data_IF_632223846973
#
_entry.id   IF_632223846973
#
_cell.length_a   1.000
_cell.length_b   1.000
_cell.length_c   1.000
_cell.angle_alpha   90.00
_cell.angle_beta   90.00
_cell.angle_gamma   90.00
#
_symmetry.space_group_name_H-M   'P 1'
#
loop_
_entity.id
_entity.type
_entity.pdbx_description
1 polymer ?
#
# COMPACT_ATOMS: atom_id res chain seq x y z
N UNK A 1 -49.77 -6.59 -7.49
CA UNK A 1 -48.90 -7.26 -7.77
C UNK A 1 -47.98 -6.53 -8.23
N UNK A 2 -46.91 -6.58 -7.30
CA UNK A 2 -45.60 -5.29 -7.79
C UNK A 2 -44.72 -5.92 -8.03
N UNK A 3 -44.06 -5.51 -9.27
CA UNK A 3 -42.71 -5.76 -9.89
C UNK A 3 -42.08 -5.28 -8.87
N UNK A 4 -40.53 -5.67 -8.54
CA UNK A 4 -39.40 -5.52 -8.11
C UNK A 4 -38.34 -5.40 -9.43
N UNK A 5 -38.48 -4.75 -10.39
CA UNK A 5 -37.54 -4.48 -11.58
C UNK A 5 -36.37 -3.37 -11.31
N UNK A 6 -35.38 -3.78 -10.07
CA UNK A 6 -34.97 -2.11 -8.89
C UNK A 6 -33.30 -2.66 -9.00
N UNK A 7 -33.15 -3.83 -9.57
CA UNK A 7 -31.75 -4.76 -9.14
C UNK A 7 -30.57 -5.23 -10.14
N UNK A 8 -30.83 -4.04 -11.34
CA UNK A 8 -30.06 -4.19 -12.36
C UNK A 8 -29.00 -2.98 -12.81
N UNK A 9 -28.85 -2.03 -11.56
CA UNK A 9 -28.22 -0.37 -12.00
C UNK A 9 -27.31 -0.75 -11.13
N UNK A 10 -26.51 -1.14 -10.13
CA UNK A 10 -25.30 -1.34 -9.56
C UNK A 10 -23.93 -2.26 -10.11
N UNK A 11 -23.96 -2.73 -11.28
CA UNK A 11 -22.98 -3.57 -11.84
C UNK A 11 -21.55 -2.95 -12.59
N UNK A 12 -21.52 -1.48 -12.32
CA UNK A 12 -20.33 -1.48 -13.64
C UNK A 12 -19.28 -0.13 -13.45
N UNK A 13 -19.56 0.05 -11.66
CA UNK A 13 -18.89 1.02 -10.81
C UNK A 13 -18.12 0.59 -9.55
N UNK A 14 -17.82 -0.73 -9.17
CA UNK A 14 -17.47 -1.22 -7.74
C UNK A 14 -16.42 -2.45 -8.10
N UNK A 15 -16.31 -2.93 -9.39
CA UNK A 15 -15.08 -3.85 -9.45
C UNK A 15 -13.68 -3.75 -8.95
N UNK A 16 -13.04 -2.60 -9.02
CA UNK A 16 -11.83 -2.27 -8.40
C UNK A 16 -11.10 -1.91 -7.31
N UNK A 17 -11.92 -1.65 -6.47
CA UNK A 17 -12.10 -1.07 -4.87
C UNK A 17 -12.42 -2.10 -4.55
N UNK A 18 -13.55 -3.17 -4.98
CA UNK A 18 -13.84 -4.23 -3.69
C UNK A 18 -12.56 -5.00 -3.46
N UNK A 19 -11.84 -5.41 -4.64
CA UNK A 19 -11.11 -6.65 -4.70
C UNK A 19 -9.60 -6.22 -3.93
N UNK A 20 -9.59 -4.94 -3.96
CA UNK A 20 -8.29 -4.37 -3.05
C UNK A 20 -8.83 -4.28 -1.64
N UNK A 21 -9.64 -3.68 -1.06
CA UNK A 21 -10.29 -4.28 0.16
C UNK A 21 -9.83 -5.50 0.92
N UNK A 22 -10.76 -6.61 -0.11
CA UNK A 22 -10.87 -8.28 0.76
C UNK A 22 -9.15 -8.70 0.19
N UNK A 23 -8.51 -8.62 -0.23
CA UNK A 23 -6.96 -8.63 -0.57
C UNK A 23 -6.09 -8.24 0.73
N UNK A 24 -6.54 -7.24 1.32
CA UNK A 24 -6.41 -6.17 2.44
C UNK A 24 -6.22 -6.92 3.53
N UNK A 25 -7.25 -7.15 4.12
CA UNK A 25 -7.76 -7.66 4.79
C UNK A 25 -7.34 -8.92 5.19
N UNK A 26 -6.78 -9.71 3.98
CA UNK A 26 -6.47 -11.75 4.27
C UNK A 26 -5.37 -11.31 4.47
N UNK A 27 -4.20 -10.26 3.83
CA UNK A 27 -2.75 -9.88 3.73
C UNK A 27 -3.12 -9.84 5.65
N UNK A 28 -3.71 -8.37 6.06
CA UNK A 28 -3.59 -8.13 7.23
C UNK A 28 -3.76 -9.21 8.35
N UNK A 29 -4.34 -10.45 7.90
CA UNK A 29 -5.12 -11.71 8.81
C UNK A 29 -4.15 -12.69 8.75
N UNK A 30 -2.98 -12.83 7.87
CA UNK A 30 -2.03 -13.37 7.34
C UNK A 30 -1.14 -13.23 8.69
N UNK A 31 -0.25 -11.96 8.27
CA UNK A 31 0.46 -11.17 9.22
C UNK A 31 0.27 -10.85 10.54
N UNK A 32 -0.70 -11.11 10.72
CA UNK A 32 -1.38 -10.44 12.41
C UNK A 32 -1.29 -9.01 12.67
N UNK A 33 -1.63 -8.29 11.37
CA UNK A 33 -1.06 -6.83 11.71
C UNK A 33 -2.94 -6.37 11.89
N UNK A 34 -2.86 -5.17 12.63
CA UNK A 34 -3.91 -4.55 12.52
C UNK A 34 -4.68 -4.23 10.96
N UNK A 35 -5.75 -4.22 10.83
CA UNK A 35 -5.88 -3.49 9.20
C UNK A 35 -6.33 -2.27 9.98
N UNK A 36 -5.22 -1.18 8.64
CA UNK A 36 -5.06 0.02 8.69
C UNK A 36 -4.75 0.81 7.52
N UNK A 37 -6.21 1.31 6.30
CA UNK A 37 -6.32 1.57 4.83
C UNK A 37 -5.39 2.54 4.80
N UNK A 38 -4.82 2.85 4.08
CA UNK A 38 -4.92 4.73 3.95
C UNK A 38 -5.83 5.30 3.31
N UNK A 39 -5.99 6.49 3.38
CA UNK A 39 -7.11 7.10 3.21
C UNK A 39 -6.82 7.61 1.48
N UNK A 40 -7.62 7.34 0.76
CA UNK A 40 -7.75 8.00 -0.80
C UNK A 40 -6.92 9.46 -1.27
N UNK A 41 -7.27 10.00 -0.39
CA UNK A 41 -6.06 11.74 -0.62
C UNK A 41 -5.11 11.60 -0.02
N UNK A 42 -4.33 10.39 1.00
CA UNK A 42 -2.96 10.34 2.03
C UNK A 42 -1.96 9.72 0.72
N UNK A 43 -1.01 10.83 0.77
CA UNK A 43 0.33 10.34 0.40
C UNK A 43 1.18 9.38 1.08
N UNK A 44 2.16 8.74 0.42
CA UNK A 44 3.00 7.88 0.60
C UNK A 44 4.40 8.33 -0.12
N UNK A 45 5.55 8.48 0.35
CA UNK A 45 6.96 8.74 -0.34
C UNK A 45 7.61 7.55 -1.37
N UNK A 46 7.64 7.64 -2.48
CA UNK A 46 8.16 7.09 -3.61
C UNK A 46 9.82 7.89 -4.10
N UNK A 47 10.47 6.54 -4.14
CA UNK A 47 11.73 7.02 -4.88
C UNK A 47 11.17 6.60 -6.37
N UNK A 48 10.19 7.50 -7.47
CA UNK A 48 10.04 7.11 -8.59
C UNK A 48 11.38 6.18 -9.52
N UNK A 49 12.44 7.01 -9.74
CA UNK A 49 13.23 6.98 -10.47
C UNK A 49 13.84 5.19 -10.19
N UNK A 50 13.63 4.74 -8.92
CA UNK A 50 14.28 3.47 -8.87
C UNK A 50 13.33 2.18 -8.49
N UNK A 51 11.99 2.35 -9.38
CA UNK A 51 11.23 1.44 -9.13
C UNK A 51 11.71 0.03 -10.31
N UNK A 52 11.94 0.58 -11.52
CA UNK A 52 12.71 -0.59 -12.36
C UNK A 52 14.13 -1.44 -11.47
N UNK A 53 14.73 -0.70 -10.70
CA UNK A 53 15.50 -1.86 -9.48
C UNK A 53 14.41 -3.08 -8.65
N UNK A 54 15.40 -4.23 -8.23
CA UNK A 54 15.14 -4.86 -7.35
C UNK A 54 16.10 -5.48 -6.43
N UNK A 55 15.58 -5.78 -5.34
CA UNK A 55 14.44 -5.73 -4.58
C UNK A 55 12.88 -4.54 -4.05
N UNK A 56 11.96 -4.22 -4.73
CA UNK A 56 11.29 -3.45 -4.40
C UNK A 56 10.94 -3.53 -2.58
N UNK A 57 11.18 -2.10 -1.69
CA UNK A 57 10.74 -2.42 -0.68
C UNK A 57 10.31 -1.23 -0.18
N UNK A 58 9.16 -1.78 0.92
CA UNK A 58 8.64 -0.39 1.48
C UNK A 58 8.68 -0.69 3.17
N UNK A 59 8.79 0.55 3.48
CA UNK A 59 8.60 0.71 5.15
C UNK A 59 7.28 1.88 5.73
N UNK A 60 6.82 1.31 6.62
CA UNK A 60 5.54 1.94 7.00
C UNK A 60 5.57 2.68 8.51
N UNK A 61 6.30 3.87 8.48
CA UNK A 61 6.35 4.63 9.42
C UNK A 61 4.82 4.73 10.19
N UNK A 62 5.17 5.89 11.36
CA UNK A 62 3.73 6.13 11.81
C UNK A 62 3.47 7.55 10.90
N UNK A 63 2.08 7.91 10.44
CA UNK A 63 1.50 8.77 9.64
C UNK A 63 1.41 10.18 10.24
N UNK A 64 2.17 11.63 9.47
CA UNK A 64 2.33 12.58 9.91
C UNK A 64 1.71 13.44 8.95
N UNK A 65 1.86 14.91 9.01
CA UNK A 65 1.02 15.88 7.91
C UNK A 65 0.24 15.58 7.11
N UNK A 66 -0.61 14.28 6.71
CA UNK A 66 -1.37 13.87 5.96
C UNK A 66 -0.69 13.03 4.85
N UNK A 67 -0.06 12.49 5.46
CA UNK A 67 0.60 10.98 4.68
C UNK A 67 0.16 9.70 5.16
N UNK A 68 0.15 8.74 4.96
CA UNK A 68 0.05 7.31 4.83
C UNK A 68 1.20 6.61 6.23
N UNK A 69 2.50 6.81 5.73
CA UNK A 69 3.15 6.96 6.63
C UNK A 69 4.61 5.86 5.54
N UNK A 70 3.23 5.17 4.20
CA UNK A 70 4.41 4.45 3.55
C UNK A 70 5.44 4.86 2.79
N UNK A 71 6.63 4.76 2.70
CA UNK A 71 7.75 4.71 1.92
C UNK A 71 8.16 3.57 0.91
N UNK A 72 7.96 3.76 -0.08
CA UNK A 72 8.24 3.04 -1.20
C UNK A 72 9.61 3.45 -2.36
N UNK A 73 10.44 2.30 -2.37
CA UNK A 73 11.59 2.24 -3.25
C UNK A 73 12.19 1.09 -3.81
N UNK A 74 13.03 1.09 -4.92
CA UNK A 74 13.86 -0.01 -5.32
C UNK A 74 15.14 -0.28 -5.21
N UNK A 75 15.83 -1.46 -5.04
CA UNK A 75 17.33 -1.72 -4.48
C UNK A 75 17.61 -1.35 -3.22
N UNK A 76 18.69 -0.56 -3.17
CA UNK A 76 19.37 -0.06 -2.16
C UNK A 76 18.96 1.87 -1.70
N UNK A 77 18.69 1.50 -0.50
CA UNK A 77 18.17 3.00 -0.12
C UNK A 77 19.18 4.14 0.00
N UNK A 78 19.09 5.24 -0.48
CA UNK A 78 19.97 6.42 -0.95
C UNK A 78 19.82 7.03 0.25
N UNK A 79 20.92 7.75 0.84
CA UNK A 79 21.05 8.68 1.42
C UNK A 79 21.13 10.14 1.47
N UNK A 80 19.95 10.48 0.09
CA UNK A 80 19.68 11.89 0.02
C UNK A 80 18.36 12.44 0.17
N UNK A 81 18.72 13.92 0.44
CA UNK A 81 17.10 14.46 0.42
C UNK A 81 16.12 14.57 -0.02
N UNK A 82 16.08 14.25 -1.28
CA UNK A 82 14.87 14.59 -2.07
C UNK A 82 14.67 12.90 -2.92
N UNK A 83 15.72 11.88 -2.15
CA UNK A 83 15.02 10.37 -2.66
C UNK A 83 13.57 10.25 -2.54
N UNK A 84 12.97 10.60 -1.63
CA UNK A 84 11.32 10.34 -1.75
C UNK A 84 10.51 11.50 -2.47
N UNK A 85 9.91 10.94 -3.12
CA UNK A 85 8.69 12.39 -3.40
C UNK A 85 7.37 12.06 -3.37
N UNK A 86 6.43 12.54 -2.73
CA UNK A 86 5.34 12.07 -2.12
C UNK A 86 4.46 11.91 -3.56
N UNK A 87 4.01 10.74 -3.61
CA UNK A 87 2.55 10.20 -4.29
C UNK A 87 1.18 10.18 -3.57
N UNK A 88 0.18 9.96 -4.30
CA UNK A 88 -0.88 9.74 -3.73
C UNK A 88 -1.25 8.35 -3.69
N UNK A 89 -2.32 7.78 -2.76
CA UNK A 89 -2.31 6.67 -2.62
C UNK A 89 -2.65 5.52 -3.94
N UNK A 90 -3.71 6.08 -4.43
CA UNK A 90 -4.68 6.01 -5.83
C UNK A 90 -3.57 5.68 -6.94
N UNK A 91 -2.54 6.39 -7.37
CA UNK A 91 -1.45 5.88 -8.48
C UNK A 91 -0.92 4.95 -8.19
N UNK A 92 -0.32 4.68 -6.74
CA UNK A 92 0.78 3.75 -6.56
C UNK A 92 0.29 2.34 -7.57
N UNK A 93 -0.94 2.29 -7.41
CA UNK A 93 -1.75 0.68 -8.15
C UNK A 93 -0.97 0.21 -9.78
N UNK A 94 -1.06 1.47 -10.37
CA UNK A 94 -0.38 1.84 -11.75
C UNK A 94 1.01 1.63 -11.64
N UNK A 95 1.69 2.64 -10.53
CA UNK A 95 3.27 1.89 -10.53
C UNK A 95 3.62 0.84 -10.13
N UNK A 96 3.14 0.03 -9.14
CA UNK A 96 3.51 -0.76 -7.99
C UNK A 96 2.38 -1.70 -8.15
N UNK A 97 1.56 -2.52 -8.29
CA UNK A 97 0.53 -3.34 -8.31
C UNK A 97 0.79 -4.02 -7.21
N UNK A 98 2.21 -4.73 -6.99
CA UNK A 98 2.63 -6.03 -6.17
C UNK A 98 2.47 -5.46 -4.56
N UNK A 99 2.51 -3.96 -4.57
CA UNK A 99 2.28 -2.66 -2.95
C UNK A 99 1.02 -3.32 -2.80
N UNK A 100 0.07 -3.01 -3.62
CA UNK A 100 -1.01 -3.26 -3.00
C UNK A 100 -1.74 -4.02 -2.06
N UNK A 101 -1.72 -5.27 -1.71
CA UNK A 101 -2.04 -5.98 -0.92
C UNK A 101 -1.86 -5.56 0.03
N UNK A 102 -0.34 -4.96 1.19
CA UNK A 102 0.32 -5.19 1.86
C UNK A 102 -0.49 -3.42 2.12
N UNK A 103 -1.05 -2.56 1.27
CA UNK A 103 -1.17 -1.07 1.92
C UNK A 103 -1.52 -0.62 2.90
N UNK A 104 -2.68 -1.90 3.89
CA UNK A 104 -3.37 -1.66 5.09
C UNK A 104 -2.90 -2.25 6.11
N UNK A 105 -1.61 -2.86 5.92
CA UNK A 105 -0.56 -3.53 6.94
C UNK A 105 -0.26 -2.00 7.93
N UNK A 106 -0.61 -1.80 9.61
CA UNK A 106 -0.05 -0.90 9.96
C UNK A 106 0.99 -0.43 9.99
N UNK A 107 1.42 0.71 10.75
CA UNK A 107 2.49 1.45 11.16
C UNK A 107 3.19 0.23 12.01
N UNK A 108 5.15 0.67 11.19
CA UNK A 108 5.50 -0.37 11.74
C UNK A 108 6.19 -1.78 10.88
N UNK A 109 5.81 -2.22 10.13
CA UNK A 109 5.93 -3.17 9.03
C UNK A 109 6.46 -2.66 7.88
N UNK A 110 7.09 -4.01 7.55
CA UNK A 110 8.09 -3.29 6.15
C UNK A 110 7.65 -4.70 5.21
N UNK A 111 7.80 -4.23 4.06
CA UNK A 111 7.63 -5.15 2.76
C UNK A 111 8.99 -5.43 1.85
N UNK A 112 9.59 -6.56 1.52
CA UNK A 112 10.61 -6.59 0.33
C UNK A 112 10.06 -7.91 -0.58
N UNK A 113 10.01 -6.80 -1.65
CA UNK A 113 9.49 -7.92 -2.64
C UNK A 113 10.57 -7.86 -4.00
N UNK A 114 10.49 -9.52 -4.68
CA UNK A 114 10.92 -9.52 -5.99
C UNK A 114 10.56 -10.33 -6.51
N UNK A 115 11.12 -10.90 -7.97
CA UNK A 115 10.23 -11.96 -8.48
C UNK A 115 10.60 -13.47 -8.02
N UNK A 116 9.29 -13.66 -7.52
CA UNK A 116 9.61 -15.40 -6.77
C UNK A 116 9.56 -14.94 -5.54
N UNK A 117 9.62 -14.10 -4.86
CA UNK A 117 10.03 -13.97 -3.28
C UNK A 117 9.59 -12.81 -2.90
N UNK A 118 8.72 -12.41 -1.59
CA UNK A 118 8.18 -11.76 -0.68
C UNK A 118 8.54 -11.91 0.72
N UNK A 119 8.84 -11.01 1.42
CA UNK A 119 9.21 -11.22 2.53
C UNK A 119 8.66 -9.76 3.17
N UNK A 120 7.80 -10.21 4.52
CA UNK A 120 6.95 -9.13 5.23
C UNK A 120 7.28 -9.49 6.69
N UNK A 121 7.12 -8.40 6.77
CA UNK A 121 7.84 -8.40 8.81
C UNK A 121 7.68 -7.08 9.69
N UNK A 122 7.54 -7.14 10.41
CA UNK A 122 7.16 -5.91 12.00
C UNK A 122 8.79 -5.72 12.37
N UNK A 123 9.43 -4.51 12.08
CA UNK A 123 10.40 -3.59 12.31
C UNK A 123 9.39 -2.60 13.55
N UNK A 124 9.37 -2.87 14.67
CA UNK A 124 9.56 -1.62 15.53
C UNK A 124 10.47 -0.30 15.55
N UNK A 125 11.66 -0.29 15.05
CA UNK A 125 12.38 0.56 14.68
C UNK A 125 11.66 1.73 14.05
N UNK A 126 10.94 1.51 13.44
CA UNK A 126 10.11 2.09 12.30
C UNK A 126 8.94 3.33 13.06
N UNK A 127 8.62 3.03 14.51
CA UNK A 127 7.87 3.61 15.27
C UNK A 127 8.77 4.40 16.60
N UNK A 128 9.82 4.35 16.10
CA UNK A 128 10.78 5.50 17.00
C UNK A 128 10.98 6.09 16.49
N UNK A 129 10.88 7.52 16.81
CA UNK A 129 11.24 9.21 16.54
C UNK A 129 12.36 9.24 17.31
#
# INVERSE_FOLDING_TARGET
>A
MREPDGLAAQRNELGDGMNHSLLQRETCEQFGSSFDPPGKDERLGIALSTLSRTPLNAARHLAENGTCGWYVWGGELADSPDFFQPLHVHHLAGLVPAMVPYLALAPGWRVLWAPGYVDVWHDMALLAG
#
